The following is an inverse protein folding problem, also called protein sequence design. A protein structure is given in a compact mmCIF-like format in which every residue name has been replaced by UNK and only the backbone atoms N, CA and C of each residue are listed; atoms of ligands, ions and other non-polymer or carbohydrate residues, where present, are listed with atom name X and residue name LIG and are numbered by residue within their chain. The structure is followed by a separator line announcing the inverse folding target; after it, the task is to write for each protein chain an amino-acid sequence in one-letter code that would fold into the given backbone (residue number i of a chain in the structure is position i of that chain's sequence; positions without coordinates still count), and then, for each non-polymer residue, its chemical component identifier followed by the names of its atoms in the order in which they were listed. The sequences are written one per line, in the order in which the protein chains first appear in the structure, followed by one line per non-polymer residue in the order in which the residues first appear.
data_IF_350334369273
#
_entry.id   IF_350334369273
#
_cell.length_a   1.000
_cell.length_b   1.000
_cell.length_c   1.000
_cell.angle_alpha   90.00
_cell.angle_beta   90.00
_cell.angle_gamma   90.00
#
_symmetry.space_group_name_H-M   'P 1'
#
loop_
_entity.id
_entity.type
_entity.pdbx_description
1 polymer ?
#
# COMPACT_ATOMS: atom_id res chain seq x y z
N UNK A 1 27.73 32.52 34.05
CA UNK A 1 26.94 30.83 33.80
C UNK A 1 27.03 31.47 32.22
N UNK A 2 27.26 30.41 31.67
CA UNK A 2 28.11 30.30 30.35
C UNK A 2 26.89 29.75 29.02
N UNK A 3 25.98 30.88 28.86
CA UNK A 3 25.07 30.21 28.04
C UNK A 3 24.96 29.84 26.46
N UNK A 4 26.00 29.22 26.37
CA UNK A 4 26.90 27.92 25.36
C UNK A 4 26.31 26.96 25.48
N UNK A 5 25.87 26.34 26.73
CA UNK A 5 25.48 25.53 27.58
C UNK A 5 23.68 24.89 27.22
N UNK A 6 23.12 25.96 27.14
CA UNK A 6 21.90 25.90 27.04
C UNK A 6 21.48 25.46 25.74
N UNK A 7 22.15 26.63 24.79
CA UNK A 7 21.87 26.54 23.60
C UNK A 7 21.82 25.21 23.48
N UNK A 8 23.41 24.22 23.52
CA UNK A 8 23.13 23.08 22.99
C UNK A 8 22.41 22.11 23.61
N UNK A 9 21.75 22.33 25.15
CA UNK A 9 20.63 21.96 25.70
C UNK A 9 19.30 21.68 24.78
N UNK A 10 19.28 22.91 24.03
CA UNK A 10 17.95 22.99 23.17
C UNK A 10 17.57 22.28 22.14
N UNK A 11 18.76 22.11 21.23
CA UNK A 11 18.86 21.89 20.55
C UNK A 11 18.61 20.00 20.16
N UNK A 12 18.95 19.24 21.47
CA UNK A 12 18.82 18.01 21.77
C UNK A 12 17.30 17.71 22.16
N UNK A 13 16.44 18.82 22.19
CA UNK A 13 14.96 18.82 22.76
C UNK A 13 14.17 18.62 21.49
N UNK A 14 14.66 18.81 20.47
CA UNK A 14 13.72 18.83 18.94
C UNK A 14 13.74 17.95 18.20
N UNK A 15 14.30 16.55 18.46
CA UNK A 15 14.90 15.80 17.45
C UNK A 15 13.74 14.64 17.03
N UNK A 16 12.62 14.83 18.21
CA UNK A 16 11.21 13.45 17.93
C UNK A 16 9.95 14.37 16.86
N UNK A 17 10.06 15.52 16.61
CA UNK A 17 8.96 16.19 15.40
C UNK A 17 8.37 14.82 14.18
N UNK A 18 8.13 13.96 14.34
CA UNK A 18 7.35 12.93 13.38
C UNK A 18 6.90 13.96 12.48
N UNK A 19 7.44 14.26 11.36
CA UNK A 19 6.11 15.13 10.57
C UNK A 19 5.66 14.28 9.91
N UNK A 20 3.93 15.40 10.06
CA UNK A 20 2.81 14.50 9.67
C UNK A 20 3.36 14.17 7.92
N UNK A 21 3.13 12.87 7.27
CA UNK A 21 3.01 12.73 5.93
C UNK A 21 1.78 12.87 5.78
N UNK A 22 1.42 13.80 4.66
CA UNK A 22 0.35 13.53 4.12
C UNK A 22 -0.39 12.50 3.28
N UNK A 23 -1.29 11.46 3.63
CA UNK A 23 -2.27 10.48 3.18
C UNK A 23 -3.28 10.83 2.39
N UNK A 24 -3.52 9.94 1.28
CA UNK A 24 -4.67 9.73 0.68
C UNK A 24 -5.29 9.02 0.83
N UNK A 25 -6.36 8.80 1.35
CA UNK A 25 -7.47 7.79 1.45
C UNK A 25 -7.99 7.31 -0.21
N UNK A 26 -7.58 6.01 0.26
CA UNK A 26 -8.37 5.01 -1.33
C UNK A 26 -9.74 4.20 -0.82
N UNK A 27 -10.66 4.10 -1.85
CA UNK A 27 -11.93 3.42 -0.85
C UNK A 27 -11.88 2.42 -2.10
N UNK A 28 -11.90 0.94 -1.90
CA UNK A 28 -12.18 0.01 -3.17
C UNK A 28 -13.46 -1.12 -2.37
N UNK A 29 -13.89 -1.38 -3.70
CA UNK A 29 -14.50 -2.32 -3.00
C UNK A 29 -14.47 -3.68 -3.94
N UNK A 30 -14.05 -4.77 -3.22
CA UNK A 30 -14.00 -6.00 -3.62
C UNK A 30 -14.81 -7.11 -3.17
N UNK A 31 -15.28 -7.49 -4.18
CA UNK A 31 -16.76 -8.33 -3.58
C UNK A 31 -17.61 -7.65 -3.73
N UNK A 32 -18.12 -8.26 -1.84
CA UNK A 32 -19.51 -7.37 -0.85
C UNK A 32 -18.32 -6.54 0.40
N UNK A 33 -16.87 -6.52 -0.18
CA UNK A 33 -15.93 -5.83 0.89
C UNK A 33 -16.03 -4.47 0.61
N UNK A 34 -16.16 -3.76 1.37
CA UNK A 34 -15.29 -2.50 1.29
C UNK A 34 -13.91 -2.40 1.86
N UNK A 35 -13.21 -2.05 0.97
CA UNK A 35 -11.63 -1.90 1.05
C UNK A 35 -10.88 -0.12 1.61
N UNK A 36 -10.21 0.05 1.96
CA UNK A 36 -9.72 1.46 2.25
C UNK A 36 -7.81 1.06 2.77
N UNK A 37 -7.15 1.69 2.17
CA UNK A 37 -6.25 2.28 2.09
C UNK A 37 -5.27 3.40 1.86
N UNK A 38 -4.24 3.64 2.62
CA UNK A 38 -3.61 5.24 2.85
C UNK A 38 -1.84 4.79 2.18
N UNK A 39 -2.12 5.57 1.05
CA UNK A 39 -1.28 6.19 -0.08
C UNK A 39 -0.53 6.99 0.80
N UNK A 40 0.75 7.44 0.95
CA UNK A 40 1.53 8.86 1.06
C UNK A 40 1.84 9.55 -0.33
N UNK A 41 1.41 10.75 0.10
CA UNK A 41 1.39 11.45 -1.53
C UNK A 41 2.40 11.55 -1.90
N UNK A 42 3.89 11.17 -1.27
CA UNK A 42 5.48 11.19 -1.38
C UNK A 42 5.66 9.92 -2.16
N UNK A 43 4.56 8.68 -2.41
CA UNK A 43 4.74 7.68 -3.26
C UNK A 43 4.32 8.03 -4.46
N UNK A 44 3.13 8.78 -4.86
CA UNK A 44 2.52 9.66 -5.89
C UNK A 44 3.55 10.54 -7.05
N UNK A 45 4.68 11.05 -6.58
CA UNK A 45 5.57 11.92 -6.96
C UNK A 45 6.05 11.14 -8.24
N UNK A 46 6.59 10.09 -7.54
CA UNK A 46 7.78 9.39 -8.96
C UNK A 46 6.73 8.49 -9.29
N UNK A 47 5.59 8.53 -9.28
CA UNK A 47 4.69 7.32 -9.90
C UNK A 47 4.48 7.75 -11.06
N UNK A 48 5.14 6.41 -12.22
CA UNK A 48 4.37 6.22 -13.84
C UNK A 48 3.22 6.58 -13.84
N UNK A 49 3.17 7.98 -14.68
CA UNK A 49 1.76 7.93 -15.38
C UNK A 49 1.59 7.19 -16.74
N UNK A 50 0.19 6.55 -16.78
CA UNK A 50 -0.39 5.18 -17.85
C UNK A 50 -1.03 5.15 -18.50
N UNK A 51 -1.21 5.10 -19.86
CA UNK A 51 -2.29 5.26 -20.50
C UNK A 51 -2.39 4.17 -21.05
N UNK A 52 -3.80 3.43 -20.67
CA UNK A 52 -4.12 1.95 -20.71
C UNK A 52 -3.80 1.61 -22.47
N UNK A 53 -4.78 2.36 -22.96
CA UNK A 53 -5.46 2.18 -24.87
C UNK A 53 -3.99 2.54 -25.20
N UNK A 54 -3.03 2.58 -24.87
CA UNK A 54 -1.86 3.47 -25.74
C UNK A 54 -0.68 2.49 -25.51
N UNK A 55 -0.11 1.90 -24.08
CA UNK A 55 1.00 1.66 -23.51
C UNK A 55 0.39 0.57 -22.82
N UNK A 56 1.50 -0.64 -22.84
CA UNK A 56 1.28 -1.45 -21.52
C UNK A 56 1.54 -0.94 -19.98
N UNK A 57 1.09 -1.77 -19.00
CA UNK A 57 0.91 -1.03 -17.90
C UNK A 57 2.99 -1.49 -16.91
N UNK A 58 3.53 -0.11 -16.34
CA UNK A 58 4.50 0.08 -15.98
C UNK A 58 5.26 -1.17 -15.46
N UNK A 59 4.16 -1.79 -14.64
CA UNK A 59 4.51 -2.74 -13.64
C UNK A 59 3.25 -3.49 -14.19
N UNK A 60 3.88 -5.44 -14.93
CA UNK A 60 3.21 -6.33 -15.01
C UNK A 60 2.79 -7.05 -14.04
N UNK A 61 1.64 -8.01 -14.17
CA UNK A 61 0.59 -8.93 -12.94
C UNK A 61 1.92 -9.53 -12.60
N UNK A 62 3.02 -10.40 -12.82
CA UNK A 62 4.04 -10.81 -12.73
C UNK A 62 4.74 -10.19 -11.57
N UNK A 63 5.24 -8.93 -12.11
CA UNK A 63 6.07 -7.93 -11.07
C UNK A 63 5.52 -7.64 -9.76
N UNK A 64 3.87 -7.23 -10.06
CA UNK A 64 3.15 -7.02 -8.84
C UNK A 64 3.25 -8.34 -7.94
N UNK A 65 2.72 -9.40 -8.13
CA UNK A 65 3.00 -10.53 -7.59
C UNK A 65 4.18 -10.65 -6.44
N UNK A 66 5.77 -10.70 -7.51
CA UNK A 66 6.73 -10.20 -7.36
C UNK A 66 6.93 -9.51 -5.81
N UNK A 67 6.61 -8.36 -6.26
CA UNK A 67 6.74 -7.37 -4.76
C UNK A 67 6.15 -7.72 -3.95
N UNK A 68 5.07 -8.43 -3.78
CA UNK A 68 4.38 -8.16 -2.81
C UNK A 68 5.06 -9.71 -2.15
N UNK A 69 5.55 -10.45 -2.77
CA UNK A 69 6.35 -11.92 -2.45
C UNK A 69 7.87 -11.31 -1.73
N UNK A 70 8.17 -10.17 -2.05
CA UNK A 70 9.07 -9.96 -1.85
C UNK A 70 9.76 -8.82 -1.01
N UNK A 71 8.15 -8.52 -0.31
CA UNK A 71 7.71 -7.73 1.31
C UNK A 71 7.57 -8.42 2.07
N UNK A 72 6.90 -10.12 1.69
CA UNK A 72 6.24 -10.75 3.04
C UNK A 72 7.80 -11.99 2.85
N UNK A 73 8.95 -12.44 1.95
CA UNK A 73 9.53 -13.42 2.50
C UNK A 73 10.64 -12.60 3.91
N UNK A 74 10.60 -11.62 4.20
CA UNK A 74 11.12 -11.24 5.65
C UNK A 74 10.12 -12.38 6.29
N UNK A 75 8.97 -12.51 6.34
CA UNK A 75 8.07 -12.96 6.86
C UNK A 75 7.32 -14.38 7.30
N UNK A 76 8.20 -15.26 6.53
CA UNK A 76 7.48 -16.89 6.26
C UNK A 76 6.62 -16.89 4.85
N UNK A 77 7.36 -17.99 4.18
CA UNK A 77 7.15 -18.77 3.11
C UNK A 77 6.05 -18.43 2.04
N UNK A 78 7.17 -18.14 1.03
CA UNK A 78 7.20 -18.27 -0.77
C UNK A 78 5.89 -18.78 -1.15
N UNK A 79 4.87 -19.17 -0.47
CA UNK A 79 3.05 -19.75 -1.35
C UNK A 79 2.64 -18.36 -1.69
N UNK A 80 2.87 -16.94 -2.32
CA UNK A 80 1.94 -15.96 -2.61
C UNK A 80 1.06 -16.52 -3.62
N UNK A 81 2.28 -16.53 -4.98
CA UNK A 81 1.64 -16.61 -5.98
C UNK A 81 0.68 -17.80 -5.67
N UNK A 82 0.74 -19.22 -5.25
CA UNK A 82 -0.64 -19.86 -5.47
C UNK A 82 -1.33 -19.76 -4.68
N UNK A 83 -1.49 -18.53 -4.02
CA UNK A 83 -2.45 -18.05 -3.12
C UNK A 83 -3.20 -16.91 -3.49
N UNK A 84 -2.87 -16.21 -4.28
CA UNK A 84 -3.28 -14.85 -4.86
C UNK A 84 -4.91 -15.59 -5.71
N UNK A 85 -5.67 -15.41 -5.55
CA UNK A 85 -7.32 -15.45 -5.72
C UNK A 85 -7.82 -15.10 -6.86
N UNK A 86 -6.97 -13.60 -6.78
CA UNK A 86 -7.75 -12.58 -8.04
C UNK A 86 -6.75 -11.76 -7.99
N UNK A 87 -7.20 -10.90 -9.38
CA UNK A 87 -6.10 -9.57 -9.83
C UNK A 87 -6.83 -8.59 -10.03
N UNK A 88 -7.59 -7.08 -10.24
CA UNK A 88 -7.96 -6.27 -10.50
C UNK A 88 -6.98 -5.32 -11.14
N UNK A 89 -7.20 -4.50 -11.87
CA UNK A 89 -6.54 -3.25 -12.30
C UNK A 89 -7.43 -2.16 -11.98
N UNK A 90 -7.36 -1.03 -11.34
CA UNK A 90 -7.87 0.21 -11.03
C UNK A 90 -7.37 1.36 -11.09
N UNK A 91 -8.37 2.26 -11.90
CA UNK A 91 -7.99 3.95 -11.86
C UNK A 91 -8.20 3.89 -9.72
N UNK A 92 -6.86 5.21 -9.44
CA UNK A 92 -7.17 5.73 -8.21
C UNK A 92 -8.62 6.54 -8.09
N UNK A 93 -9.32 6.34 -7.64
CA UNK A 93 -9.97 7.57 -7.39
C UNK A 93 -10.07 9.18 -7.16
N UNK A 94 -10.46 9.99 -8.00
CA UNK A 94 -10.10 11.12 -7.92
C UNK A 94 -8.55 11.97 -8.91
N UNK A 95 -8.01 10.32 -8.97
CA UNK A 95 -6.63 10.35 -9.55
C UNK A 95 -6.39 9.95 -10.76
N UNK A 96 -7.24 10.31 -12.19
CA UNK A 96 -7.32 9.93 -12.77
C UNK A 96 -6.32 9.46 -13.97
N UNK A 97 -5.01 9.51 -13.74
CA UNK A 97 -3.49 8.87 -14.30
C UNK A 97 -3.48 8.27 -13.77
N UNK A 98 -3.38 7.70 -12.21
CA UNK A 98 -3.08 6.54 -11.41
C UNK A 98 -3.56 5.58 -11.40
N UNK A 99 -3.15 4.25 -11.73
CA UNK A 99 -3.70 3.03 -11.51
C UNK A 99 -3.14 2.56 -10.75
N UNK A 100 -3.91 1.00 -9.89
CA UNK A 100 -3.14 0.59 -9.25
C UNK A 100 -3.46 -0.99 -9.31
N UNK A 101 -2.59 -2.31 -9.05
CA UNK A 101 -3.42 -3.31 -9.18
C UNK A 101 -4.05 -3.96 -7.47
N UNK A 102 -5.35 -4.33 -7.51
CA UNK A 102 -5.77 -4.72 -6.31
C UNK A 102 -5.79 -6.31 -5.89
N UNK A 103 -4.94 -6.89 -5.21
CA UNK A 103 -4.57 -8.27 -5.31
C UNK A 103 -5.32 -8.96 -3.85
N UNK A 104 -5.52 -10.15 -4.30
CA UNK A 104 -6.28 -10.67 -3.48
C UNK A 104 -5.63 -12.22 -3.06
N UNK A 105 -5.18 -12.53 -1.95
CA UNK A 105 -4.58 -13.42 -1.03
C UNK A 105 -4.92 -14.04 -0.24
N UNK A 106 -5.37 -15.77 -0.57
CA UNK A 106 -6.18 -16.65 0.43
C UNK A 106 -4.90 -16.66 2.05
N UNK A 107 -5.66 -16.58 2.81
CA UNK A 107 -4.67 -16.59 4.01
C UNK A 107 -4.40 -18.18 4.70
N UNK A 108 -3.99 -18.78 4.31
CA UNK A 108 -3.72 -19.91 5.04
C UNK A 108 -3.97 -20.59 6.34
N UNK A 109 -4.16 -19.41 7.30
CA UNK A 109 -4.93 -19.93 8.47
C UNK A 109 -6.18 -20.08 8.99
N UNK A 110 -5.69 -21.85 9.00
CA UNK A 110 -6.82 -22.65 9.30
C UNK A 110 -7.85 -22.18 9.91
N UNK A 111 -9.07 -23.02 9.21
CA UNK A 111 -10.35 -22.65 9.39
C UNK A 111 -11.37 -21.51 9.50
N UNK A 112 -10.97 -20.58 8.76
CA UNK A 112 -12.43 -19.38 8.03
C UNK A 112 -11.77 -18.72 7.07
N UNK A 113 -12.29 -18.58 6.25
CA UNK A 113 -11.97 -18.04 4.72
C UNK A 113 -10.99 -16.22 5.11
N UNK A 114 -10.16 -16.07 5.54
CA UNK A 114 -9.85 -14.94 5.26
C UNK A 114 -8.30 -14.94 4.19
N UNK A 115 -9.08 -13.57 3.33
CA UNK A 115 -8.01 -13.19 2.52
C UNK A 115 -7.31 -11.88 3.24
N UNK A 116 -6.20 -11.35 2.15
CA UNK A 116 -5.28 -10.23 2.74
C UNK A 116 -5.75 -9.85 1.35
N UNK A 117 -6.17 -8.21 1.30
CA UNK A 117 -5.66 -7.91 0.25
C UNK A 117 -4.92 -6.58 -0.11
N UNK A 118 -3.81 -6.65 -1.16
CA UNK A 118 -3.10 -5.47 -1.25
C UNK A 118 -3.25 -4.68 -2.26
N UNK A 119 -2.97 -3.17 -2.02
CA UNK A 119 -2.61 -2.53 -2.78
C UNK A 119 -1.34 -2.52 -3.86
N UNK A 120 -0.82 -2.56 -4.93
CA UNK A 120 0.30 -2.82 -5.81
C UNK A 120 -0.14 -1.18 -6.42
N UNK A 121 1.28 -0.31 -6.39
CA UNK A 121 1.14 0.61 -6.94
C UNK A 121 1.85 0.17 -8.33
N UNK A 122 1.63 1.24 -9.43
CA UNK A 122 2.63 1.10 -11.02
C UNK A 122 3.86 1.09 -10.68
N UNK A 123 4.29 2.18 -10.13
CA UNK A 123 5.75 1.90 -9.34
C UNK A 123 6.02 0.68 -8.35
N UNK A 124 5.39 -0.57 -8.25
CA UNK A 124 5.63 -1.53 -7.34
C UNK A 124 5.76 -1.51 -6.04
N UNK A 125 5.42 -0.25 -5.33
CA UNK A 125 5.12 -0.24 -4.09
C UNK A 125 3.81 -0.95 -3.32
N UNK A 126 3.99 -1.96 -2.76
CA UNK A 126 3.41 -2.98 -1.93
C UNK A 126 2.39 -2.15 -0.67
N UNK A 127 1.10 -2.15 -0.73
CA UNK A 127 0.38 -1.56 0.27
C UNK A 127 -0.95 -2.25 1.01
N UNK A 128 -0.64 -2.56 2.49
CA UNK A 128 -1.63 -3.60 2.78
C UNK A 128 -3.36 -2.95 2.82
N UNK A 129 -4.48 -3.91 2.17
CA UNK A 129 -5.86 -2.70 2.36
C UNK A 129 -6.24 -3.39 3.88
N UNK A 130 -6.95 -2.38 4.21
CA UNK A 130 -7.75 -2.86 5.62
C UNK A 130 -9.17 -3.40 4.81
N UNK A 131 -9.83 -4.66 5.68
CA UNK A 131 -11.12 -4.55 5.31
C UNK A 131 -12.23 -3.98 6.51
N UNK A 132 -12.67 -3.29 5.73
CA UNK A 132 -13.57 -2.41 6.43
C UNK A 132 -14.94 -3.43 6.91
N UNK A 133 -14.77 -4.23 8.56
CA UNK A 133 -15.94 -4.85 8.78
C UNK A 133 -17.42 -3.69 9.35
N UNK A 134 -18.34 -4.29 8.59
CA UNK A 134 -19.85 -3.60 9.45
C UNK A 134 -19.60 -2.96 10.70
N UNK A 135 -19.20 -2.13 11.09
CA UNK A 135 -19.20 -2.36 12.80
C UNK A 135 -20.79 -2.36 12.77
N UNK A 136 -21.27 -2.72 14.04
CA UNK A 136 -22.60 -3.62 14.32
C UNK A 136 -23.14 -2.20 15.19
N UNK A 137 -24.21 -1.21 14.58
CA UNK A 137 -24.69 -0.49 15.20
C UNK A 137 -25.98 -0.90 16.17
#
# INVERSE_FOLDING_TARGET
MNNKWLILLLTLLCGNAQAFQPSIEIIEQFDDVKLVAFINESDLKDYPLWQPLKEAPPLSIKSAIQAIQDQYAASHDVLIANAVSEIELRKIDRHADYWHYLVKIKSDASNNTKFQVYIVLMSGKVIPALIETESYK
#
